data_IF_065551837869
#
_entry.id   IF_065551837869
#
_cell.length_a   1.000
_cell.length_b   1.000
_cell.length_c   1.000
_cell.angle_alpha   90.00
_cell.angle_beta   90.00
_cell.angle_gamma   90.00
#
_symmetry.space_group_name_H-M   'P 1'
#
loop_
_entity.id
_entity.type
_entity.pdbx_description
1 polymer ?
#
# COMPACT_ATOMS: atom_id res chain seq x y z
N UNK A 1 3.38 3.43 9.10
CA UNK A 1 2.42 1.86 9.27
C UNK A 1 2.70 0.89 9.64
N UNK A 2 2.02 0.60 10.79
CA UNK A 2 2.56 -0.50 11.75
C UNK A 2 1.45 -1.73 11.32
N UNK A 3 1.75 -2.96 10.67
CA UNK A 3 1.17 -3.63 10.46
C UNK A 3 1.47 -5.58 11.15
N UNK A 4 0.64 -5.58 12.04
CA UNK A 4 0.78 -6.93 13.21
C UNK A 4 0.40 -8.34 12.48
N UNK A 5 1.65 -8.69 12.70
CA UNK A 5 1.91 -10.04 12.03
C UNK A 5 1.86 -10.95 13.61
N UNK A 6 0.62 -11.64 13.28
CA UNK A 6 0.32 -12.89 14.60
C UNK A 6 0.99 -14.38 14.16
N UNK A 7 1.81 -14.21 12.69
CA UNK A 7 2.79 -15.63 12.52
C UNK A 7 1.57 -16.48 12.60
N UNK A 8 0.22 -16.22 12.13
CA UNK A 8 -0.70 -17.54 11.53
C UNK A 8 -0.64 -18.56 10.77
N UNK A 9 -0.91 -19.61 11.50
CA UNK A 9 -0.29 -21.09 10.58
C UNK A 9 -1.16 -21.49 9.66
N UNK A 10 -1.05 -21.12 8.77
CA UNK A 10 -1.81 -21.35 7.46
C UNK A 10 -1.54 -23.10 7.02
N UNK A 11 -2.56 -23.19 6.47
CA UNK A 11 -2.38 -24.94 5.06
C UNK A 11 -2.03 -24.57 4.26
N UNK A 12 -1.93 -25.60 3.43
CA UNK A 12 -1.76 -25.25 1.94
C UNK A 12 -2.03 -24.40 1.02
N UNK A 13 -1.79 -23.31 0.51
CA UNK A 13 -1.74 -22.37 -0.40
C UNK A 13 -1.10 -22.22 -1.93
N UNK A 14 -1.91 -21.73 -2.78
CA UNK A 14 -1.54 -21.43 -4.48
C UNK A 14 -0.89 -20.18 -3.89
N UNK A 15 0.15 -20.20 -5.04
CA UNK A 15 0.81 -18.54 -4.70
C UNK A 15 0.91 -18.29 -6.25
N UNK A 16 1.81 -16.93 -6.54
CA UNK A 16 1.59 -16.22 -7.92
C UNK A 16 0.76 -15.18 -8.06
N UNK A 17 0.61 -14.96 -6.83
CA UNK A 17 -0.62 -13.39 -6.64
C UNK A 17 0.30 -12.27 -6.83
N UNK A 18 -0.01 -11.19 -8.27
CA UNK A 18 0.25 -10.25 -8.44
C UNK A 18 -0.85 -9.21 -8.65
N UNK A 19 -1.06 -8.98 -7.42
CA UNK A 19 -1.65 -7.76 -6.96
C UNK A 19 -1.65 -6.28 -7.69
N UNK A 20 -3.09 -6.25 -8.97
CA UNK A 20 -3.35 -5.21 -9.20
C UNK A 20 -4.37 -4.52 -9.24
N UNK A 21 -5.59 -4.91 -7.94
CA UNK A 21 -6.42 -4.06 -7.31
C UNK A 21 -6.38 -4.52 -6.23
N UNK A 22 -7.34 -3.63 -5.66
CA UNK A 22 -7.78 -4.36 -4.23
C UNK A 22 -8.99 -4.63 -4.10
N UNK A 23 -9.75 -5.51 -3.41
CA UNK A 23 -11.33 -5.83 -2.99
C UNK A 23 -11.88 -5.43 -1.37
N UNK A 24 -12.38 -4.62 -1.01
CA UNK A 24 -12.93 -4.46 0.14
C UNK A 24 -13.79 -5.12 0.84
N UNK A 25 -13.75 -5.77 2.47
CA UNK A 25 -15.42 -6.18 2.88
C UNK A 25 -15.30 -5.87 4.62
N UNK A 26 -16.64 -6.07 4.59
CA UNK A 26 -16.57 -6.40 5.95
C UNK A 26 -17.03 -8.13 6.55
N UNK A 27 -16.35 -7.74 7.69
CA UNK A 27 -16.60 -9.47 8.24
C UNK A 27 -18.10 -9.97 8.63
N UNK A 28 -19.27 -8.90 8.44
CA UNK A 28 -20.32 -9.38 8.55
C UNK A 28 -20.73 -10.01 9.74
N UNK A 29 -19.71 -9.13 11.21
CA UNK A 29 -19.62 -9.60 12.54
C UNK A 29 -20.41 -8.65 13.24
N UNK A 30 -21.15 -9.22 14.00
CA UNK A 30 -22.08 -8.21 15.54
C UNK A 30 -20.41 -8.14 16.57
N UNK A 31 -20.84 -6.85 17.52
CA UNK A 31 -20.32 -6.95 18.45
C UNK A 31 -18.82 -6.12 18.10
N UNK A 32 -17.77 -6.29 19.05
CA UNK A 32 -16.10 -6.20 19.13
C UNK A 32 -15.10 -7.38 19.73
N UNK A 33 -14.12 -6.96 18.69
CA UNK A 33 -13.07 -7.84 19.09
C UNK A 33 -13.29 -9.17 18.41
N UNK A 34 -13.68 -9.00 17.14
CA UNK A 34 -13.08 -10.15 16.59
C UNK A 34 -11.35 -10.15 16.18
N UNK A 35 -10.72 -11.07 16.39
CA UNK A 35 -9.03 -11.09 16.42
C UNK A 35 -8.73 -12.03 15.27
N UNK A 36 -7.81 -11.56 14.45
CA UNK A 36 -7.27 -11.78 13.19
C UNK A 36 -7.61 -13.34 13.40
N UNK A 37 -6.85 -14.40 14.29
CA UNK A 37 -6.66 -15.88 14.66
C UNK A 37 -8.19 -16.38 14.91
N UNK A 38 -9.15 -15.60 15.35
CA UNK A 38 -10.58 -16.38 15.37
C UNK A 38 -10.95 -16.14 13.68
N UNK A 39 -10.83 -15.19 13.35
CA UNK A 39 -11.21 -15.23 11.76
C UNK A 39 -9.99 -16.71 10.69
N UNK A 40 -9.14 -16.67 11.28
CA UNK A 40 -8.28 -17.51 10.64
C UNK A 40 -8.58 -18.94 10.68
N UNK A 41 -8.88 -19.15 12.49
CA UNK A 41 -9.49 -20.59 12.62
C UNK A 41 -10.96 -21.30 12.13
N UNK A 42 -11.81 -19.50 12.10
CA UNK A 42 -13.09 -20.34 11.38
C UNK A 42 -12.88 -20.22 10.03
N UNK A 43 -12.48 -19.51 9.41
CA UNK A 43 -11.93 -19.69 7.71
C UNK A 43 -11.94 -21.27 7.91
N UNK A 44 -10.72 -22.13 8.36
CA UNK A 44 -10.38 -23.12 8.17
C UNK A 44 -11.28 -24.26 9.01
N UNK A 45 -11.82 -23.96 9.95
CA UNK A 45 -12.85 -25.06 10.45
C UNK A 45 -14.64 -25.07 9.71
N UNK A 46 -14.88 -23.72 9.21
CA UNK A 46 -16.34 -23.75 8.57
C UNK A 46 -16.22 -23.92 7.31
N UNK A 47 -15.14 -23.46 6.20
CA UNK A 47 -14.91 -23.49 4.83
C UNK A 47 -13.65 -24.33 4.05
N UNK A 48 -13.12 -25.07 5.26
CA UNK A 48 -11.86 -25.73 4.93
C UNK A 48 -10.70 -25.05 3.93
N UNK A 49 -10.48 -23.68 4.26
CA UNK A 49 -9.78 -22.66 3.75
C UNK A 49 -7.62 -23.05 4.56
N UNK A 50 -7.35 -22.79 4.03
CA UNK A 50 -5.95 -22.50 4.53
C UNK A 50 -5.56 -21.72 5.89
N UNK A 51 -6.57 -21.13 5.74
CA UNK A 51 -6.98 -19.92 6.47
C UNK A 51 -7.93 -18.65 6.46
N UNK A 52 -7.45 -17.43 7.26
CA UNK A 52 -7.92 -16.11 7.09
C UNK A 52 -7.92 -16.15 5.49
N UNK A 53 -9.02 -15.90 4.73
CA UNK A 53 -9.20 -15.46 3.29
C UNK A 53 -8.57 -14.11 2.68
N UNK A 54 -8.29 -12.82 3.43
CA UNK A 54 -7.79 -11.72 3.47
C UNK A 54 -5.99 -11.82 3.12
N UNK A 55 -6.06 -10.79 3.06
CA UNK A 55 -4.21 -10.43 2.85
C UNK A 55 -4.43 -9.31 4.10
N UNK A 56 -5.16 -8.70 4.42
CA UNK A 56 -4.99 -7.72 5.37
C UNK A 56 -6.44 -7.61 5.93
N UNK A 57 -6.67 -7.20 7.61
CA UNK A 57 -7.90 -7.20 8.70
C UNK A 57 -7.34 -5.78 9.25
N UNK A 58 -8.51 -5.05 9.11
CA UNK A 58 -8.64 -3.55 9.55
C UNK A 58 -9.77 -3.47 11.15
N UNK A 59 -9.32 -3.56 12.27
CA UNK A 59 -10.00 -3.63 13.63
C UNK A 59 -10.86 -2.20 13.45
N UNK A 60 -12.31 -2.41 14.27
CA UNK A 60 -12.76 -1.75 15.01
C UNK A 60 -11.89 0.22 15.45
N UNK A 61 -10.78 -0.85 16.26
CA UNK A 61 -9.94 0.03 17.01
C UNK A 61 -8.43 0.98 16.22
N UNK A 62 -8.68 0.48 15.23
CA UNK A 62 -7.47 0.80 14.30
C UNK A 62 -6.43 -0.03 13.40
N UNK A 63 -6.28 -1.00 14.58
CA UNK A 63 -4.98 -2.19 14.57
C UNK A 63 -5.11 -2.95 13.00
N UNK A 64 -4.02 -2.80 12.27
CA UNK A 64 -4.30 -3.62 11.45
C UNK A 64 -3.30 -4.90 11.44
N UNK A 65 -3.96 -5.88 10.78
CA UNK A 65 -2.80 -7.48 11.09
C UNK A 65 -2.99 -7.66 9.46
N UNK A 66 -1.86 -8.44 9.46
CA UNK A 66 -1.55 -9.09 8.14
C UNK A 66 -2.36 -10.29 8.27
N UNK A 67 -3.05 -11.19 6.97
CA UNK A 67 -3.72 -12.49 6.62
C UNK A 67 -2.70 -12.82 6.06
N UNK A 68 -3.04 -13.56 4.81
CA UNK A 68 -2.21 -14.19 3.76
C UNK A 68 -1.01 -13.06 3.57
N UNK A 69 -0.15 -13.80 2.83
CA UNK A 69 1.13 -13.30 2.38
C UNK A 69 0.39 -12.58 0.90
N UNK A 70 1.04 -11.79 1.03
CA UNK A 70 0.58 -10.38 -0.45
C UNK A 70 0.83 -11.57 -2.44
N UNK A 71 1.60 -12.51 -2.17
CA UNK A 71 2.00 -13.04 -3.65
C UNK A 71 1.64 -14.70 -3.04
N UNK A 72 0.31 -14.88 -1.89
CA UNK A 72 -0.51 -15.69 -2.15
C UNK A 72 -2.03 -15.70 -2.78
N UNK A 73 -2.26 -16.32 -3.65
CA UNK A 73 -3.89 -16.31 -3.90
C UNK A 73 -4.78 -16.48 -2.92
N UNK A 74 -5.49 -15.14 -2.59
CA UNK A 74 -6.98 -15.04 -1.81
C UNK A 74 -7.95 -15.84 -1.73
N UNK A 75 -8.88 -15.81 -0.64
CA UNK A 75 -10.18 -16.74 -0.60
C UNK A 75 -11.07 -15.67 0.12
N UNK A 76 -11.00 -14.81 -0.68
CA UNK A 76 -12.21 -13.64 -0.48
C UNK A 76 -13.16 -13.01 -1.46
N UNK A 77 -12.90 -13.17 -2.84
CA UNK A 77 -13.94 -13.09 -3.61
C UNK A 77 -14.34 -14.12 -4.77
N UNK A 78 -14.97 -14.87 -4.94
CA UNK A 78 -15.06 -16.21 -6.20
C UNK A 78 -14.97 -15.87 -7.28
N UNK A 79 -14.19 -16.30 -8.16
CA UNK A 79 -13.32 -15.59 -9.55
C UNK A 79 -13.08 -14.63 -9.21
N UNK A 80 -12.52 -13.71 -8.18
CA UNK A 80 -11.75 -12.64 -8.39
C UNK A 80 -10.75 -12.64 -7.19
N UNK A 81 -9.78 -13.72 -7.08
CA UNK A 81 -8.92 -14.14 -5.89
C UNK A 81 -7.45 -13.78 -6.39
N UNK A 82 -7.43 -14.26 -8.00
CA UNK A 82 -6.00 -13.76 -8.40
C UNK A 82 -5.47 -12.41 -8.59
N UNK A 83 -4.56 -11.79 -8.36
CA UNK A 83 -4.20 -10.55 -9.25
C UNK A 83 -5.08 -9.60 -7.90
N UNK A 84 -5.23 -10.10 -6.66
CA UNK A 84 -6.49 -9.27 -5.96
C UNK A 84 -5.41 -8.95 -4.18
N UNK A 85 -5.72 -8.16 -3.54
CA UNK A 85 -5.85 -8.17 -2.33
C UNK A 85 -6.90 -7.98 -1.54
N UNK A 86 -7.70 -8.73 -0.71
CA UNK A 86 -8.57 -8.66 0.10
C UNK A 86 -8.24 -8.07 1.36
N UNK A 87 -8.81 -6.76 1.61
CA UNK A 87 -8.61 -5.87 2.88
C UNK A 87 -9.84 -6.05 3.77
N UNK A 88 -10.20 -7.08 4.53
CA UNK A 88 -11.59 -6.90 5.76
C UNK A 88 -11.50 -6.03 6.66
N UNK A 89 -12.56 -4.95 6.95
CA UNK A 89 -12.66 -4.58 8.24
C UNK A 89 -13.74 -4.97 8.79
N UNK A 90 -13.33 -4.74 10.31
CA UNK A 90 -13.83 -6.04 11.25
C UNK A 90 -15.85 -4.56 11.37
N UNK A 91 -16.07 -5.35 11.92
CA UNK A 91 -18.09 -5.33 12.05
C UNK A 91 -18.79 -5.42 10.83
N UNK A 92 -20.16 -5.27 11.49
CA UNK A 92 -21.50 -5.24 10.34
C UNK A 92 -21.70 -4.19 9.78
N UNK A 93 -21.27 -3.94 8.50
CA UNK A 93 -21.55 -2.57 7.99
C UNK A 93 -23.40 -2.49 7.20
N UNK A 94 -23.84 -3.60 6.89
CA UNK A 94 -25.33 -3.76 6.82
C UNK A 94 -26.31 -3.13 8.25
N UNK A 95 -25.94 -3.14 9.24
CA UNK A 95 -26.55 -2.87 10.83
C UNK A 95 -25.58 -1.14 10.86
N UNK A 96 -24.16 -1.38 11.34
CA UNK A 96 -23.51 -0.43 11.55
C UNK A 96 -22.98 0.52 10.53
N UNK A 97 -24.22 1.99 10.61
CA UNK A 97 -24.22 3.36 9.52
C UNK A 97 -22.88 3.85 9.90
N UNK A 98 -21.98 3.99 10.92
CA UNK A 98 -20.73 4.97 10.72
C UNK A 98 -19.36 3.97 11.08
N UNK A 99 -18.84 4.15 10.18
CA UNK A 99 -16.93 4.12 10.15
C UNK A 99 -16.36 4.32 11.51
N UNK A 100 -15.56 3.89 12.50
CA UNK A 100 -14.64 4.71 13.03
C UNK A 100 -13.85 5.12 12.45
N UNK A 101 -13.28 7.07 13.01
CA UNK A 101 -12.62 7.20 12.33
C UNK A 101 -11.31 6.75 12.26
N UNK A 102 -10.84 5.99 13.49
CA UNK A 102 -9.30 5.42 13.48
C UNK A 102 -9.08 4.41 12.71
N UNK A 103 -10.09 3.77 12.49
CA UNK A 103 -10.37 2.26 11.39
C UNK A 103 -10.51 2.71 10.25
N UNK A 104 -11.19 4.34 9.38
CA UNK A 104 -10.78 4.88 8.30
C UNK A 104 -9.30 5.39 7.93
N UNK A 105 -8.89 5.93 9.17
CA UNK A 105 -7.54 6.49 8.99
C UNK A 105 -6.28 5.36 8.57
N UNK A 106 -6.53 4.33 9.06
CA UNK A 106 -5.86 3.13 9.22
C UNK A 106 -6.00 2.48 7.91
N UNK A 107 -6.78 2.18 7.07
CA UNK A 107 -7.19 2.34 5.97
C UNK A 107 -6.65 3.13 4.57
N UNK A 108 -6.75 4.18 5.09
CA UNK A 108 -5.96 5.92 4.09
C UNK A 108 -4.22 5.57 4.74
N UNK A 109 -3.55 5.08 5.64
CA UNK A 109 -2.17 4.63 5.45
C UNK A 109 -2.35 3.09 5.32
N UNK A 110 -2.87 2.34 5.16
CA UNK A 110 -2.50 0.99 4.67
C UNK A 110 -2.51 1.15 2.99
N UNK A 111 -3.61 1.82 2.81
CA UNK A 111 -4.25 2.35 0.93
C UNK A 111 -2.78 3.28 0.19
N UNK A 112 -2.20 3.90 1.56
CA UNK A 112 -0.85 4.38 0.99
C UNK A 112 0.48 3.57 0.84
N UNK A 113 0.63 2.79 1.54
CA UNK A 113 1.46 1.82 2.07
C UNK A 113 1.47 0.34 0.62
N UNK A 114 0.04 0.11 0.25
CA UNK A 114 0.03 -0.74 -0.74
C UNK A 114 0.27 -0.06 -2.08
N UNK A 115 -0.36 1.48 -2.33
CA UNK A 115 0.01 1.72 -3.24
C UNK A 115 1.16 2.27 -3.77
N UNK A 116 2.40 2.56 -2.67
CA UNK A 116 3.63 2.79 -2.61
C UNK A 116 4.82 1.61 -3.81
N UNK A 117 3.64 0.09 -2.73
CA UNK A 117 3.96 -0.82 -3.26
C UNK A 117 3.89 -1.54 -4.38
N UNK A 118 2.33 -1.26 -4.94
CA UNK A 118 2.20 -1.81 -5.99
C UNK A 118 1.69 -0.61 -7.45
N UNK A 119 1.69 0.62 -6.75
CA UNK A 119 1.52 1.57 -8.06
C UNK A 119 0.01 1.73 -8.00
N UNK A 120 -0.45 3.26 -8.08
CA UNK A 120 -2.10 3.51 -7.78
C UNK A 120 -2.76 2.71 -7.96
N UNK A 121 -3.27 1.02 -7.30
CA UNK A 121 -4.13 0.08 -7.72
C UNK A 121 -5.62 0.47 -7.47
N UNK A 122 -6.33 0.01 -8.13
CA UNK A 122 -8.16 0.59 -8.27
C UNK A 122 -8.60 -0.35 -6.95
N UNK A 123 -10.00 0.52 -6.63
CA UNK A 123 -10.71 -0.60 -5.19
C UNK A 123 -11.46 -0.76 -5.77
N UNK A 124 -12.15 -2.01 -5.39
CA UNK A 124 -13.25 -2.12 -5.41
C UNK A 124 -14.42 -2.61 -4.10
N UNK A 125 -15.48 -2.66 -3.84
CA UNK A 125 -16.13 -3.84 -2.95
C UNK A 125 -16.17 -5.11 -3.10
N UNK A 126 -16.72 -6.15 -2.65
CA UNK A 126 -16.84 -7.06 -2.89
C UNK A 126 -18.12 -7.56 -4.05
N UNK A 127 -19.30 -6.29 -3.89
CA UNK A 127 -20.38 -6.16 -4.54
C UNK A 127 -20.00 -6.16 -5.84
N UNK A 128 -18.96 -5.59 -6.18
CA UNK A 128 -18.81 -4.87 -7.66
C UNK A 128 -17.92 -5.62 -8.22
N UNK A 129 -17.41 -6.89 -7.68
CA UNK A 129 -16.21 -8.21 -8.57
C UNK A 129 -17.19 -9.31 -8.08
N UNK A 130 -18.08 -9.71 -7.40
CA UNK A 130 -18.61 -10.82 -7.27
C UNK A 130 -20.30 -10.64 -6.79
N UNK A 131 -21.16 -11.73 -6.74
CA UNK A 131 -22.09 -11.81 -6.37
C UNK A 131 -21.97 -12.01 -4.95
N UNK A 132 -22.44 -10.90 -4.35
CA UNK A 132 -22.57 -10.31 -2.92
C UNK A 132 -22.69 -8.91 -2.14
N UNK A 133 -23.26 -8.77 -1.02
CA UNK A 133 -23.76 -7.60 -0.50
C UNK A 133 -23.04 -6.47 0.34
N UNK A 134 -21.73 -7.32 1.10
CA UNK A 134 -20.53 -6.91 1.08
C UNK A 134 -19.88 -6.48 0.37
N UNK A 135 -18.98 -4.76 0.62
CA UNK A 135 -18.92 -4.77 2.50
C UNK A 135 -20.37 -4.05 3.21
N UNK A 136 -21.59 -4.30 2.63
CA UNK A 136 -22.46 -4.26 3.72
C UNK A 136 -22.57 -2.53 3.34
N UNK A 137 -23.94 -2.44 3.20
CA UNK A 137 -25.09 -1.44 2.32
C UNK A 137 -24.44 0.50 3.12
N UNK A 138 -23.91 0.49 4.30
CA UNK A 138 -23.52 1.34 4.69
C UNK A 138 -22.24 1.39 4.84
N UNK A 139 -21.56 0.57 4.59
CA UNK A 139 -19.74 1.13 4.31
C UNK A 139 -19.61 1.97 3.26
N UNK A 140 -18.82 3.26 3.50
CA UNK A 140 -18.55 3.96 2.95
C UNK A 140 -17.00 3.93 2.11
N UNK A 141 -17.85 3.35 1.07
CA UNK A 141 -16.79 2.77 -0.29
C UNK A 141 -16.47 3.89 -1.16
N UNK A 142 -16.84 4.83 -1.59
CA UNK A 142 -16.97 5.85 -2.50
C UNK A 142 -15.75 6.56 -1.62
N UNK A 143 -16.00 7.10 0.21
CA UNK A 143 -14.82 7.39 0.84
C UNK A 143 -13.58 6.55 1.18
N UNK A 144 -13.66 5.16 1.07
CA UNK A 144 -12.86 4.38 0.87
C UNK A 144 -11.90 4.53 -0.61
N UNK A 145 -12.58 4.45 -1.78
CA UNK A 145 -12.02 4.61 -2.98
C UNK A 145 -11.57 6.48 -2.86
N UNK A 146 -11.39 7.32 -3.21
CA UNK A 146 -11.48 8.26 -2.86
C UNK A 146 -9.79 8.69 -1.97
N UNK A 147 -9.78 8.24 -1.26
CA UNK A 147 -8.33 8.36 -0.32
C UNK A 147 -7.50 8.98 -1.38
N UNK A 148 -7.07 10.26 -0.87
CA UNK A 148 -6.03 11.12 -1.95
C UNK A 148 -4.38 10.06 -1.34
N UNK A 149 -3.77 9.74 -2.02
CA UNK A 149 -2.84 9.09 -1.57
C UNK A 149 -1.74 10.02 -1.64
N UNK A 150 -1.04 10.42 -0.27
CA UNK A 150 0.14 10.96 -0.68
C UNK A 150 1.32 9.98 -0.80
N UNK A 151 1.51 9.59 -2.15
CA UNK A 151 2.40 8.51 -3.15
C UNK A 151 3.06 9.09 -2.51
N UNK A 152 4.63 8.40 -1.87
CA UNK A 152 6.17 8.58 -1.14
C UNK A 152 7.27 8.18 -2.83
N UNK A 153 7.99 8.59 -3.07
CA UNK A 153 8.89 8.32 -4.35
C UNK A 153 10.13 8.92 -3.69
N UNK A 154 11.47 8.41 -4.33
CA UNK A 154 12.80 9.45 -4.37
C UNK A 154 13.28 9.62 -5.75
N UNK A 155 13.26 10.63 -5.94
CA UNK A 155 14.18 11.31 -6.97
C UNK A 155 15.71 10.98 -7.63
N UNK A 156 15.81 10.26 -8.49
CA UNK A 156 17.37 10.05 -9.44
C UNK A 156 17.27 10.67 -10.31
N UNK A 157 18.50 11.69 -10.12
CA UNK A 157 19.05 12.54 -11.10
C UNK A 157 19.91 11.59 -12.37
N UNK A 158 20.20 12.43 -13.99
CA UNK A 158 21.22 11.94 -14.35
C UNK A 158 22.64 11.91 -13.80
N UNK A 159 23.38 11.15 -14.46
CA UNK A 159 24.62 11.10 -14.42
C UNK A 159 25.20 12.90 -14.38
N UNK A 160 25.60 12.96 -13.00
CA UNK A 160 25.85 14.72 -12.82
C UNK A 160 26.95 15.10 -13.97
N UNK A 161 26.85 16.06 -14.13
CA UNK A 161 28.00 16.89 -15.24
C UNK A 161 29.35 17.24 -14.20
N UNK A 162 30.42 16.99 -15.24
CA UNK A 162 32.20 17.43 -14.20
C UNK A 162 31.83 18.88 -14.43
N UNK A 163 32.62 19.63 -13.52
CA UNK A 163 32.56 21.47 -13.54
C UNK A 163 32.67 21.54 -14.45
N UNK A 164 32.09 22.54 -14.91
CA UNK A 164 32.58 23.95 -15.77
C UNK A 164 33.84 24.78 -15.20
N UNK A 165 34.92 25.04 -15.15
CA UNK A 165 35.98 26.00 -14.93
C UNK A 165 37.06 25.13 -14.98
N UNK A 166 37.01 24.17 -15.23
CA UNK A 166 39.19 23.40 -15.70
C UNK A 166 38.94 22.75 -14.23
N UNK A 167 38.17 22.60 -13.38
CA UNK A 167 38.52 21.15 -12.21
C UNK A 167 37.98 19.66 -13.01
N UNK A 168 38.57 18.61 -12.70
CA UNK A 168 38.13 17.58 -12.95
C UNK A 168 37.54 16.85 -12.09
N UNK A 169 36.69 17.52 -11.67
CA UNK A 169 35.32 16.77 -10.34
C UNK A 169 34.34 17.58 -10.70
N UNK A 170 33.54 17.04 -9.50
CA UNK A 170 31.80 17.99 -9.46
C UNK A 170 31.93 18.98 -8.18
N UNK A 171 31.63 20.09 -8.50
CA UNK A 171 31.01 21.10 -7.26
C UNK A 171 29.83 20.63 -6.36
N UNK A 172 30.27 19.61 -5.37
CA UNK A 172 28.84 19.22 -4.92
C UNK A 172 27.96 20.39 -3.71
N UNK A 173 28.88 21.52 -3.82
CA UNK A 173 27.72 22.86 -2.88
C UNK A 173 26.99 23.35 -3.91
N UNK A 174 27.25 23.21 -5.48
CA UNK A 174 26.18 23.60 -6.18
C UNK A 174 25.20 22.71 -6.78
N UNK A 175 25.64 20.95 -6.46
CA UNK A 175 24.59 19.93 -6.86
C UNK A 175 23.97 20.48 -5.45
N UNK A 176 23.92 20.22 -4.69
CA UNK A 176 23.52 19.76 -3.39
C UNK A 176 22.65 21.38 -2.51
N UNK A 177 22.43 22.50 -3.67
CA UNK A 177 21.96 23.79 -3.53
C UNK A 177 20.37 23.32 -4.08
N UNK A 178 20.66 22.25 -4.97
CA UNK A 178 19.02 22.41 -6.05
C UNK A 178 17.99 21.33 -4.85
N UNK A 179 18.81 20.59 -3.76
CA UNK A 179 17.98 19.84 -2.60
C UNK A 179 18.01 20.40 -1.40
N UNK A 180 17.33 21.62 -1.35
CA UNK A 180 17.62 22.19 0.12
C UNK A 180 16.44 21.52 0.85
N UNK A 181 16.56 21.06 2.32
CA UNK A 181 15.74 20.35 3.40
C UNK A 181 16.06 18.60 2.69
N UNK A 182 16.50 18.67 1.77
CA UNK A 182 15.86 17.00 1.61
C UNK A 182 17.72 16.13 1.27
N UNK A 183 17.57 15.14 2.74
CA UNK A 183 18.73 14.09 2.33
C UNK A 183 18.86 13.30 1.07
N UNK A 184 20.27 13.70 0.73
CA UNK A 184 20.75 12.69 -0.55
C UNK A 184 21.33 12.11 -0.36
N UNK A 185 21.51 10.75 -0.77
CA UNK A 185 22.24 10.01 -1.11
C UNK A 185 23.44 9.76 -2.28
N UNK A 186 24.84 10.16 -2.72
CA UNK A 186 25.34 9.96 -3.63
C UNK A 186 26.04 8.26 -4.49
N UNK A 187 25.52 8.16 -5.58
CA UNK A 187 25.73 6.82 -5.74
C UNK A 187 26.25 6.83 -7.48
N UNK A 188 26.87 5.76 -7.71
CA UNK A 188 28.01 5.76 -8.98
C UNK A 188 28.64 4.52 -9.18
N UNK A 189 28.89 3.95 -10.51
CA UNK A 189 29.28 3.15 -11.73
C UNK A 189 29.94 3.87 -12.52
N UNK A 190 30.49 2.70 -13.36
CA UNK A 190 31.69 3.08 -14.39
C UNK A 190 31.40 4.19 -15.57
N UNK A 191 29.85 4.63 -15.21
CA UNK A 191 29.30 5.64 -16.41
C UNK A 191 29.52 7.13 -15.97
N UNK A 192 29.24 7.18 -14.59
CA UNK A 192 29.18 8.50 -13.52
C UNK A 192 28.85 8.23 -12.45
N UNK A 193 28.45 9.34 -11.77
CA UNK A 193 27.61 9.73 -10.50
C UNK A 193 26.50 10.59 -10.64
N UNK A 194 25.42 9.79 -9.42
CA UNK A 194 24.21 10.63 -9.39
C UNK A 194 23.85 10.68 -8.44
N UNK A 195 22.67 11.59 -8.19
CA UNK A 195 22.40 11.68 -6.89
C UNK A 195 20.85 10.47 -6.77
N UNK A 196 20.67 10.23 -5.29
CA UNK A 196 19.11 9.74 -5.00
C UNK A 196 18.76 10.42 -3.65
N UNK A 197 17.37 10.87 -3.85
CA UNK A 197 16.48 11.49 -2.54
C UNK A 197 16.84 10.38 -1.77
N UNK A 198 16.29 10.87 -0.86
CA UNK A 198 14.88 10.19 0.61
C UNK A 198 13.67 10.27 -0.44
N UNK A 199 12.88 9.61 0.53
CA UNK A 199 11.68 9.10 -0.17
C UNK A 199 11.32 10.59 0.41
N UNK A 200 10.31 11.29 -0.40
CA UNK A 200 9.06 13.04 -0.24
C UNK A 200 7.98 12.14 -1.02
N UNK A 201 7.09 13.17 -0.55
CA UNK A 201 6.04 13.10 -1.02
C UNK A 201 6.14 13.41 -2.72
N UNK A 202 4.76 12.94 -3.15
CA UNK A 202 5.05 13.44 -4.73
C UNK A 202 4.66 14.44 -5.43
N UNK A 203 4.54 15.84 -4.63
CA UNK A 203 4.45 17.12 -4.65
C UNK A 203 5.79 18.12 -4.49
N UNK A 204 6.71 17.18 -3.73
CA UNK A 204 8.04 17.72 -3.56
C UNK A 204 9.00 16.73 -4.25
N UNK A 205 8.87 15.79 -5.10
CA UNK A 205 9.44 15.32 -5.78
C UNK A 205 8.85 16.02 -7.32
N UNK A 206 7.61 15.90 -7.64
CA UNK A 206 7.56 17.05 -9.01
C UNK A 206 8.40 18.47 -8.25
N UNK A 207 7.91 18.89 -7.59
CA UNK A 207 8.66 20.26 -7.93
C UNK A 207 10.28 20.41 -7.81
N UNK A 208 11.15 19.11 -6.70
CA UNK A 208 12.24 18.68 -7.41
C UNK A 208 12.41 18.92 -9.25
N UNK A 209 11.84 17.36 -9.94
CA UNK A 209 11.53 17.46 -11.40
C UNK A 209 11.66 18.65 -11.65
N UNK A 210 10.85 19.51 -11.39
CA UNK A 210 10.97 20.78 -12.19
C UNK A 210 11.99 21.77 -11.98
N UNK A 211 12.58 21.81 -10.72
CA UNK A 211 14.11 22.68 -10.28
C UNK A 211 15.34 22.02 -10.67
N UNK A 212 14.85 20.50 -11.14
CA UNK A 212 16.83 19.69 -11.78
C UNK A 212 16.66 20.02 -13.30
N UNK A 213 15.42 20.02 -13.91
CA UNK A 213 15.23 19.99 -15.69
C UNK A 213 16.05 18.86 -15.83
N UNK A 214 17.07 19.37 -16.81
CA UNK A 214 17.73 18.09 -17.67
C UNK A 214 18.54 17.39 -16.87
N UNK A 215 18.64 17.24 -15.36
CA UNK A 215 19.33 16.67 -14.17
C UNK A 215 18.41 15.44 -13.68
N UNK A 216 16.93 16.34 -13.82
CA UNK A 216 16.32 14.90 -13.66
C UNK A 216 16.13 13.40 -14.64
N UNK A 217 16.20 12.52 -13.58
CA UNK A 217 16.08 11.49 -14.74
C UNK A 217 14.93 10.35 -14.62
N UNK A 218 14.50 9.75 -12.78
CA UNK A 218 13.21 9.50 -12.86
C UNK A 218 12.07 9.65 -11.23
N UNK A 219 11.15 9.45 -10.97
CA UNK A 219 10.66 9.23 -9.66
C UNK A 219 10.56 7.81 -9.55
N UNK A 220 11.44 7.05 -8.49
CA UNK A 220 11.11 6.21 -7.98
C UNK A 220 10.25 5.96 -6.81
N UNK A 221 9.44 4.40 -6.79
CA UNK A 221 8.39 4.59 -5.62
C UNK A 221 8.84 2.88 -4.94
#
# INVERSE_FOLDING_TARGET
MNIIDENLSFGSMTWGNFPNMIIVHHIEAEGENWTVEQIHDMHKTENGWAGIGYHYYIRLDGSVYKGRPDNAIGAHCQCCNTNTLGVAFEGNYDNRTVMPDVQYNSWCELKTYLCNKYGNIPVYGHREKGQSECPGKNFPLDKVKSVNISQKGYVVTNYLPCAYEGYDGIDISYVLSYFDGVKCYVRGNAKGIWIETQYLDLDKCNELKSTLGSWFYEIKY
#
